data_IF_563132165811
#
_entry.id   IF_563132165811
#
_cell.length_a   1.000
_cell.length_b   1.000
_cell.length_c   1.000
_cell.angle_alpha   90.00
_cell.angle_beta   90.00
_cell.angle_gamma   90.00
#
_symmetry.space_group_name_H-M   'P 1'
#
loop_
_entity.id
_entity.type
_entity.pdbx_description
1 polymer ?
#
# COMPACT_ATOMS: atom_id res chain seq x y z
N UNK A 1 -2.32 18.37 15.40
CA UNK A 1 -2.19 18.23 13.85
C UNK A 1 -1.04 18.81 13.09
N UNK A 2 -0.47 19.71 13.54
CA UNK A 2 0.54 20.30 12.62
C UNK A 2 1.40 19.53 12.46
N UNK A 3 1.90 19.02 14.05
CA UNK A 3 3.16 18.01 14.21
C UNK A 3 3.10 16.85 14.16
N UNK A 4 1.70 16.10 14.00
CA UNK A 4 1.66 15.07 13.00
C UNK A 4 2.20 15.04 11.64
N UNK A 5 1.64 15.97 10.98
CA UNK A 5 2.02 16.86 9.47
C UNK A 5 3.40 16.52 9.20
N UNK A 6 4.41 17.87 10.27
CA UNK A 6 5.45 17.64 10.56
C UNK A 6 6.57 16.34 10.15
N UNK A 7 5.87 15.06 10.91
CA UNK A 7 6.81 13.87 10.85
C UNK A 7 6.27 13.33 10.07
N UNK A 8 4.78 13.13 9.27
CA UNK A 8 5.31 12.83 7.76
C UNK A 8 5.63 13.43 6.76
N UNK A 9 5.54 14.66 6.68
CA UNK A 9 6.50 15.34 5.60
C UNK A 9 8.01 15.00 5.77
N UNK A 10 8.41 15.48 7.04
CA UNK A 10 10.05 16.07 6.94
C UNK A 10 10.39 14.81 8.15
N UNK A 11 9.75 14.29 8.60
CA UNK A 11 10.58 13.15 9.80
C UNK A 11 10.65 11.48 9.27
N UNK A 12 10.19 10.78 10.05
CA UNK A 12 10.60 9.77 9.74
C UNK A 12 9.32 8.83 8.57
N UNK A 13 8.59 10.00 8.33
CA UNK A 13 7.17 9.55 7.17
C UNK A 13 6.11 8.72 8.26
N UNK A 14 6.08 8.42 8.88
CA UNK A 14 4.84 7.74 9.67
C UNK A 14 4.63 8.44 11.51
N UNK A 15 3.49 8.11 11.89
CA UNK A 15 3.05 7.96 13.21
C UNK A 15 2.43 7.48 13.66
N UNK A 16 2.27 7.66 15.24
CA UNK A 16 1.02 7.08 16.20
C UNK A 16 0.79 7.61 16.58
N UNK A 17 -0.67 7.35 16.65
CA UNK A 17 -1.30 8.19 17.58
C UNK A 17 -1.86 7.54 19.09
N UNK A 18 -1.81 7.88 19.83
CA UNK A 18 -2.05 7.24 21.37
C UNK A 18 -3.75 7.10 21.05
N UNK A 19 -3.95 6.12 21.85
CA UNK A 19 -5.51 5.22 21.75
C UNK A 19 -6.51 6.28 22.20
N UNK A 20 -7.45 6.47 21.38
CA UNK A 20 -8.88 6.56 21.55
C UNK A 20 -9.70 5.80 22.24
N UNK A 21 -10.29 6.48 23.16
CA UNK A 21 -11.42 5.47 24.07
C UNK A 21 -11.80 4.75 23.58
N UNK A 22 -11.90 3.74 22.69
CA UNK A 22 -12.66 2.78 22.08
C UNK A 22 -14.21 2.79 22.85
N UNK A 23 -13.98 2.26 23.98
CA UNK A 23 -15.16 1.66 24.99
C UNK A 23 -16.28 3.03 24.98
N UNK A 24 -15.34 4.63 25.17
CA UNK A 24 -16.56 5.65 25.17
C UNK A 24 -17.53 5.91 24.57
N UNK A 25 -17.23 4.92 22.62
CA UNK A 25 -17.71 5.64 21.41
C UNK A 25 -18.69 4.52 20.49
N UNK A 26 -19.54 4.88 20.11
CA UNK A 26 -20.03 3.49 19.07
C UNK A 26 -18.80 3.83 17.80
N UNK A 27 -19.45 2.75 17.30
CA UNK A 27 -18.28 2.82 16.30
C UNK A 27 -18.49 3.48 14.96
N UNK A 28 -19.69 4.41 14.71
CA UNK A 28 -19.92 5.72 14.11
C UNK A 28 -19.16 6.76 14.55
N UNK A 29 -19.42 6.79 15.52
CA UNK A 29 -18.70 7.94 16.57
C UNK A 29 -17.10 8.11 15.90
N UNK A 30 -16.17 6.80 16.49
CA UNK A 30 -15.07 6.51 16.08
C UNK A 30 -14.99 6.75 14.53
N UNK A 31 -15.58 6.27 13.81
CA UNK A 31 -15.22 7.01 12.54
C UNK A 31 -15.59 8.53 12.16
N UNK A 32 -16.46 9.02 13.03
CA UNK A 32 -16.39 10.33 12.68
C UNK A 32 -15.18 11.11 12.91
N UNK A 33 -14.67 10.62 14.33
CA UNK A 33 -13.57 10.92 14.77
C UNK A 33 -11.89 10.89 13.73
N UNK A 34 -12.05 9.61 13.17
CA UNK A 34 -11.47 9.30 12.63
C UNK A 34 -11.33 10.32 11.14
N UNK A 35 -12.75 10.23 10.59
CA UNK A 35 -12.91 11.21 9.49
C UNK A 35 -12.31 12.61 9.98
N UNK A 36 -12.56 13.33 10.92
CA UNK A 36 -12.09 14.85 11.55
C UNK A 36 -11.20 14.73 11.67
N UNK A 37 -9.78 13.60 12.69
CA UNK A 37 -8.47 13.59 12.48
C UNK A 37 -8.08 13.54 11.34
N UNK A 38 -8.16 12.95 10.10
CA UNK A 38 -7.60 12.57 8.93
C UNK A 38 -7.58 13.72 8.19
N UNK A 39 -9.08 14.59 8.05
CA UNK A 39 -9.59 15.92 6.93
C UNK A 39 -8.41 16.85 7.90
N UNK A 40 -8.20 17.17 8.95
CA UNK A 40 -6.56 17.70 9.28
C UNK A 40 -5.41 17.57 8.68
N UNK A 41 -5.15 16.49 8.02
CA UNK A 41 -3.65 15.93 7.65
C UNK A 41 -4.16 16.58 5.98
N UNK A 42 -4.61 15.69 5.19
CA UNK A 42 -5.01 15.86 3.80
C UNK A 42 -6.68 16.06 3.37
N UNK A 43 -7.11 16.08 2.20
CA UNK A 43 -8.08 15.73 1.61
C UNK A 43 -8.36 14.33 1.32
N UNK A 44 -9.02 14.16 1.96
CA UNK A 44 -9.68 12.09 1.93
C UNK A 44 -9.56 11.85 -0.16
N UNK A 45 -9.47 11.12 -0.49
CA UNK A 45 -9.97 10.39 -1.82
C UNK A 45 -10.19 8.98 -2.00
N UNK A 46 -10.89 9.42 -2.85
CA UNK A 46 -11.84 7.64 -2.90
C UNK A 46 -10.67 6.29 -3.18
N UNK A 47 -10.99 5.42 -2.04
CA UNK A 47 -10.48 3.96 -1.94
C UNK A 47 -11.10 2.69 -3.38
N UNK A 48 -11.74 3.14 -3.67
CA UNK A 48 -12.89 2.65 -4.52
C UNK A 48 -13.13 3.02 -5.75
N UNK A 49 -13.22 2.23 -6.94
CA UNK A 49 -14.26 3.07 -8.27
C UNK A 49 -15.27 3.09 -7.59
N UNK A 50 -16.70 2.96 -7.09
CA UNK A 50 -17.15 3.18 -5.96
C UNK A 50 -17.22 4.65 -6.04
N UNK A 51 -16.04 5.38 -5.20
CA UNK A 51 -16.31 6.53 -4.99
C UNK A 51 -15.77 6.64 -3.15
N UNK A 52 -16.25 5.53 -2.19
CA UNK A 52 -15.72 5.02 -1.11
C UNK A 52 -14.88 5.89 -0.63
N UNK A 53 -15.09 6.71 0.64
CA UNK A 53 -13.67 7.56 1.24
C UNK A 53 -13.32 6.66 2.44
N UNK A 54 -14.34 5.99 2.90
CA UNK A 54 -14.00 5.03 4.13
C UNK A 54 -13.98 4.06 4.14
N UNK A 55 -13.20 3.19 4.15
CA UNK A 55 -13.33 1.68 4.41
C UNK A 55 -12.75 1.10 5.26
N UNK A 56 -13.76 -0.18 5.83
CA UNK A 56 -14.08 -0.97 7.19
C UNK A 56 -13.23 -2.18 6.28
N UNK A 57 -11.79 -2.22 6.90
CA UNK A 57 -11.08 -3.65 7.14
C UNK A 57 -11.57 -4.62 7.74
N UNK A 58 -12.21 -5.69 7.34
CA UNK A 58 -12.75 -7.02 8.12
C UNK A 58 -12.08 -8.35 7.64
N UNK A 59 -12.36 -9.31 8.76
CA UNK A 59 -11.58 -10.56 8.02
C UNK A 59 -13.58 -11.05 7.88
N UNK A 60 -13.87 -11.39 6.40
CA UNK A 60 -14.91 -12.15 5.81
C UNK A 60 -14.85 -13.42 6.50
N UNK A 61 -13.84 -14.18 6.94
CA UNK A 61 -13.65 -15.42 6.83
C UNK A 61 -13.53 -16.27 5.76
N UNK A 62 -13.38 -15.39 4.50
CA UNK A 62 -13.02 -15.78 3.00
C UNK A 62 -11.40 -16.80 3.01
N UNK A 63 -11.76 -17.91 2.53
CA UNK A 63 -9.77 -18.38 1.90
C UNK A 63 -9.41 -17.65 1.23
N UNK A 64 -8.06 -17.39 1.57
CA UNK A 64 -6.98 -16.53 0.35
C UNK A 64 -7.11 -17.54 -1.05
N UNK A 65 -7.00 -16.86 -1.56
CA UNK A 65 -7.38 -16.93 -3.46
C UNK A 65 -6.90 -15.94 -4.12
N UNK A 66 -6.25 -16.54 -5.77
CA UNK A 66 -6.14 -15.25 -6.57
C UNK A 66 -7.22 -14.48 -6.72
N UNK A 67 -8.16 -14.74 -6.69
CA UNK A 67 -9.68 -13.61 -6.66
C UNK A 67 -10.36 -13.25 -5.52
N UNK A 68 -9.41 -13.28 -4.83
CA UNK A 68 -9.81 -12.81 -3.28
C UNK A 68 -8.73 -11.63 -2.76
N UNK A 69 -9.56 -10.27 -2.69
CA UNK A 69 -8.72 -9.27 -1.98
C UNK A 69 -8.16 -9.60 -0.43
N UNK A 70 -6.79 -9.54 0.10
CA UNK A 70 -6.43 -10.55 1.04
C UNK A 70 -7.03 -8.97 2.36
N UNK A 71 -7.53 -8.06 2.43
CA UNK A 71 -7.90 -7.35 3.36
C UNK A 71 -9.53 -7.54 3.88
N UNK A 72 -9.85 -8.43 3.12
CA UNK A 72 -10.77 -9.59 3.61
C UNK A 72 -10.67 -10.95 4.23
N UNK A 73 -9.46 -11.28 3.84
CA UNK A 73 -9.14 -12.40 4.80
C UNK A 73 -8.36 -12.24 6.23
N UNK A 74 -7.86 -13.28 6.99
CA UNK A 74 -7.40 -13.36 8.14
C UNK A 74 -5.70 -13.80 7.18
N UNK A 75 -5.24 -13.75 6.25
CA UNK A 75 -3.84 -13.73 5.30
C UNK A 75 -2.88 -12.97 6.00
N UNK A 76 -1.48 -12.98 6.23
CA UNK A 76 -0.46 -12.23 6.77
C UNK A 76 -0.52 -11.64 5.14
N UNK A 77 -0.09 -10.23 5.46
CA UNK A 77 0.21 -9.51 3.84
C UNK A 77 1.74 -8.80 3.92
N UNK A 78 2.16 -9.24 2.91
CA UNK A 78 4.07 -8.40 2.75
C UNK A 78 3.59 -7.04 2.87
N UNK A 79 5.35 -6.81 2.96
CA UNK A 79 5.31 -5.25 2.84
C UNK A 79 4.73 -4.59 1.49
N UNK A 80 3.72 -3.89 1.38
CA UNK A 80 3.43 -3.16 0.40
C UNK A 80 3.03 -1.72 0.20
N UNK A 81 2.54 -1.06 -0.80
CA UNK A 81 1.81 0.44 -0.88
C UNK A 81 0.63 -0.04 -1.40
N UNK A 82 -0.53 0.67 -0.94
CA UNK A 82 -1.58 0.56 -1.35
C UNK A 82 -1.65 1.17 -2.59
N UNK A 83 -2.91 0.93 -3.39
CA UNK A 83 -3.20 1.76 -4.62
C UNK A 83 -1.85 1.72 -5.51
N UNK A 84 -0.62 0.56 -5.64
CA UNK A 84 0.37 0.30 -6.49
C UNK A 84 -0.32 0.44 -8.02
N UNK A 85 -1.35 -0.25 -8.21
CA UNK A 85 -2.22 -0.28 -9.48
C UNK A 85 -3.02 1.51 -10.43
N UNK A 86 -2.89 2.33 -9.60
CA UNK A 86 -3.50 4.00 -9.50
C UNK A 86 -2.03 4.91 -9.55
N UNK A 87 -2.62 6.28 -9.30
CA UNK A 87 -1.89 7.12 -8.17
C UNK A 87 -1.82 6.96 -7.26
N UNK A 88 -0.71 6.51 -6.00
CA UNK A 88 -0.87 6.32 -5.05
C UNK A 88 -1.16 7.54 -4.06
N UNK A 89 -1.99 7.44 -3.06
CA UNK A 89 -2.15 8.75 -2.66
C UNK A 89 -1.06 8.73 -1.44
N UNK A 90 -0.92 10.63 -1.12
CA UNK A 90 0.49 10.75 -0.18
C UNK A 90 0.16 10.42 1.42
N UNK A 91 -0.74 10.06 1.50
CA UNK A 91 -0.89 9.85 3.30
C UNK A 91 -1.96 8.54 2.99
N UNK A 92 -1.80 7.82 4.07
CA UNK A 92 -2.40 6.56 4.34
C UNK A 92 -2.68 6.84 5.67
N UNK A 93 -4.08 6.15 6.11
CA UNK A 93 -4.20 6.44 7.84
C UNK A 93 -5.54 4.91 7.90
N UNK A 94 -4.82 4.28 9.10
CA UNK A 94 -5.51 3.40 9.51
C UNK A 94 -5.83 3.45 11.01
N UNK A 95 -7.47 3.08 11.52
CA UNK A 95 -7.27 2.95 12.54
C UNK A 95 -8.36 1.99 13.19
N UNK A 96 -7.68 1.47 14.16
CA UNK A 96 -8.02 0.35 14.88
C UNK A 96 -9.10 0.43 15.79
N UNK A 97 -10.05 -0.83 15.57
CA UNK A 97 -11.32 -0.54 16.18
C UNK A 97 -11.47 -1.34 17.47
N UNK A 98 -10.86 -2.55 16.93
CA UNK A 98 -10.65 -3.79 17.90
C UNK A 98 -8.86 -4.24 17.61
N UNK A 99 -8.02 -4.71 18.49
CA UNK A 99 -6.99 -5.57 17.94
C UNK A 99 -7.45 -7.05 17.33
N UNK A 100 -6.87 -7.32 17.15
CA UNK A 100 -6.71 -9.12 16.89
C UNK A 100 -6.62 -9.49 17.91
N UNK A 101 -7.21 -11.19 18.42
CA UNK A 101 -7.14 -12.02 19.56
C UNK A 101 -5.51 -12.79 19.74
N UNK A 102 -4.73 -12.60 18.06
CA UNK A 102 -3.70 -12.85 17.85
C UNK A 102 -2.98 -12.57 16.84
N UNK A 103 -1.98 -12.33 16.66
CA UNK A 103 -0.69 -11.38 15.59
C UNK A 103 -1.73 -10.10 15.47
N UNK A 104 -1.82 -9.64 13.82
CA UNK A 104 -2.02 -8.42 13.93
C UNK A 104 -1.38 -6.92 13.68
N UNK A 105 0.13 -7.47 14.06
CA UNK A 105 0.85 -6.94 14.04
C UNK A 105 0.75 -6.09 12.49
N UNK A 106 1.34 -4.48 12.89
CA UNK A 106 1.89 -3.72 11.57
C UNK A 106 3.12 -3.56 11.32
N UNK A 107 3.62 -3.76 10.38
CA UNK A 107 5.08 -3.39 10.20
C UNK A 107 5.22 -2.00 9.34
N UNK A 108 6.38 -0.89 9.46
CA UNK A 108 6.42 0.37 8.41
C UNK A 108 7.89 -0.12 7.98
N UNK A 109 7.72 0.35 6.73
CA UNK A 109 9.09 0.70 6.42
C UNK A 109 9.42 1.56 5.52
N UNK A 110 10.56 2.16 5.14
CA UNK A 110 10.77 3.43 4.46
C UNK A 110 10.90 2.82 2.84
N UNK A 111 10.35 3.08 1.97
CA UNK A 111 10.37 2.57 0.19
C UNK A 111 11.88 3.65 -0.31
N UNK A 112 12.40 4.81 0.78
CA UNK A 112 13.20 5.56 -0.36
C UNK A 112 14.90 5.05 1.07
N UNK A 113 14.54 4.41 1.78
CA UNK A 113 15.50 3.63 3.01
C UNK A 113 15.91 2.05 1.80
N UNK A 114 14.55 1.68 1.93
CA UNK A 114 14.97 0.29 0.72
C UNK A 114 15.77 1.00 -0.56
N UNK A 115 15.25 2.38 -1.46
CA UNK A 115 15.80 2.25 -2.43
C UNK A 115 16.88 2.39 -2.59
N UNK A 116 17.77 3.12 -1.39
CA UNK A 116 19.72 3.23 -0.79
C UNK A 116 19.53 2.13 -1.15
N UNK A 117 19.38 1.05 -0.24
CA UNK A 117 20.06 -0.16 0.00
C UNK A 117 19.98 -0.88 -1.33
N UNK A 118 19.17 -0.95 -2.12
CA UNK A 118 19.13 -1.76 -3.64
C UNK A 118 20.07 -0.92 -4.48
N UNK A 119 20.71 0.36 -4.32
CA UNK A 119 21.15 1.08 -4.75
C UNK A 119 22.77 0.39 -4.88
N UNK A 120 23.47 0.59 -2.83
CA UNK A 120 23.94 0.35 -2.95
C UNK A 120 24.66 -1.23 -3.14
N UNK A 121 23.64 -2.62 -3.28
CA UNK A 121 24.00 -3.54 -3.04
C UNK A 121 23.76 -4.22 -4.83
N UNK A 122 22.18 -3.75 -4.74
CA UNK A 122 22.01 -3.96 -6.52
C UNK A 122 21.46 -3.21 -7.06
N UNK A 123 22.59 -2.36 -7.70
CA UNK A 123 22.18 -1.23 -8.76
C UNK A 123 21.34 -1.49 -10.12
N UNK A 124 21.81 -3.25 -10.73
CA UNK A 124 20.99 -3.37 -11.85
C UNK A 124 19.37 -3.89 -11.76
N UNK A 125 19.13 -4.36 -10.32
CA UNK A 125 17.91 -4.62 -10.23
C UNK A 125 17.22 -3.34 -10.24
N UNK A 126 17.66 -2.51 -9.20
CA UNK A 126 16.74 -1.00 -9.13
C UNK A 126 16.82 -0.61 -10.06
N UNK A 127 17.78 -0.52 -11.43
CA UNK A 127 17.49 0.45 -12.42
C UNK A 127 15.95 -1.25 -13.38
N UNK A 128 15.97 -1.95 -13.18
CA UNK A 128 14.86 -2.77 -13.41
C UNK A 128 13.54 -1.93 -12.74
N UNK A 129 13.67 -1.73 -11.78
CA UNK A 129 12.58 -1.68 -10.97
C UNK A 129 12.21 -0.05 -11.33
N UNK A 130 12.47 0.94 -12.18
CA UNK A 130 12.03 2.24 -12.76
C UNK A 130 11.64 2.06 -14.04
N UNK A 131 11.86 0.32 -14.66
CA UNK A 131 11.24 -0.38 -15.72
C UNK A 131 9.59 -0.52 -15.59
N UNK A 132 8.44 -0.05 -16.16
CA UNK A 132 7.26 -0.65 -15.58
C UNK A 132 7.10 -1.90 -15.43
N UNK A 133 5.74 -2.50 -14.88
CA UNK A 133 5.49 -3.80 -14.24
C UNK A 133 3.93 -3.64 -14.63
N UNK A 134 3.26 -4.41 -15.43
CA UNK A 134 1.94 -4.64 -14.92
C UNK A 134 1.13 -4.76 -13.62
N UNK A 135 0.32 -4.44 -13.43
CA UNK A 135 -0.40 -4.43 -12.04
C UNK A 135 -1.77 -5.04 -12.01
N UNK A 136 -2.56 -5.46 -11.57
CA UNK A 136 -4.02 -6.24 -11.76
C UNK A 136 -4.01 -4.85 -10.68
N UNK A 137 -5.43 -4.79 -11.52
CA UNK A 137 -6.67 -3.67 -10.51
C UNK A 137 -7.85 -4.29 -9.67
N UNK A 138 -7.78 -5.23 -9.52
CA UNK A 138 -8.72 -6.05 -9.20
C UNK A 138 -10.26 -5.89 -9.12
N UNK A 139 -10.30 -4.91 -10.31
CA UNK A 139 -11.67 -4.44 -10.67
C UNK A 139 -12.12 -3.00 -10.06
N UNK A 140 -10.85 -2.05 -9.38
CA UNK A 140 -11.14 -0.81 -9.52
C UNK A 140 -10.50 -0.17 -10.57
N UNK A 141 -11.65 0.04 -11.28
CA UNK A 141 -11.71 0.82 -12.80
C UNK A 141 -13.18 0.79 -13.16
N UNK A 142 -12.92 1.81 -14.08
CA UNK A 142 -14.63 1.80 -14.61
C UNK A 142 -14.85 0.77 -15.73
N UNK A 143 -16.43 0.48 -15.98
CA UNK A 143 -16.80 -0.70 -17.11
C UNK A 143 -15.81 -0.24 -18.27
N UNK A 144 -15.11 -1.44 -18.50
CA UNK A 144 -14.38 -1.04 -20.25
C UNK A 144 -12.86 -0.52 -20.45
N UNK A 145 -12.24 -0.30 -19.24
CA UNK A 145 -10.88 0.44 -18.93
C UNK A 145 -10.55 -1.02 -19.08
N UNK A 146 -8.79 -0.93 -19.08
CA UNK A 146 -8.05 -2.21 -18.58
C UNK A 146 -8.01 -2.32 -17.48
N UNK A 147 -8.14 -3.70 -17.35
CA UNK A 147 -7.98 -4.68 -16.04
C UNK A 147 -6.73 -4.40 -15.67
N UNK A 148 -5.47 -4.12 -15.84
CA UNK A 148 -4.16 -3.96 -15.56
C UNK A 148 -3.78 -2.89 -15.84
N UNK A 149 -2.69 -2.19 -15.36
CA UNK A 149 -2.23 -0.68 -15.90
C UNK A 149 -0.56 -1.15 -15.56
N UNK A 150 0.37 -0.36 -15.89
CA UNK A 150 1.32 -0.55 -16.40
C UNK A 150 2.56 0.44 -15.63
N UNK A 151 2.95 0.58 -14.68
CA UNK A 151 3.52 1.42 -13.79
C UNK A 151 4.82 1.09 -13.18
N UNK A 152 6.17 1.74 -13.22
CA UNK A 152 7.30 1.31 -12.20
C UNK A 152 7.45 1.32 -11.35
N UNK A 153 8.00 0.51 -10.23
CA UNK A 153 8.13 0.60 -8.83
C UNK A 153 8.55 2.25 -8.65
N UNK A 154 9.54 2.64 -9.12
CA UNK A 154 9.81 3.69 -8.50
C UNK A 154 9.69 4.38 -9.75
N UNK A 155 9.13 6.17 -9.51
CA UNK A 155 9.76 7.09 -10.58
C UNK A 155 10.26 8.59 -9.85
N UNK A 156 10.67 9.25 -11.19
CA UNK A 156 10.97 10.67 -10.30
C UNK A 156 10.65 11.57 -11.44
N UNK A 157 10.21 12.39 -10.59
CA UNK A 157 9.24 13.71 -11.17
C UNK A 157 10.47 14.87 -11.28
N UNK A 158 11.46 14.90 -11.37
CA UNK A 158 12.02 15.92 -10.94
C UNK A 158 12.54 16.78 -9.58
N UNK A 159 11.72 16.46 -8.59
CA UNK A 159 11.77 16.88 -7.59
C UNK A 159 10.96 15.64 -6.42
N UNK A 160 10.42 15.13 -6.15
CA UNK A 160 10.38 13.75 -5.23
C UNK A 160 10.55 12.32 -5.64
N UNK A 161 11.23 11.58 -5.46
CA UNK A 161 11.03 10.14 -5.93
C UNK A 161 9.77 9.83 -5.08
N UNK A 162 8.94 9.03 -6.43
CA UNK A 162 7.83 8.14 -5.90
C UNK A 162 7.74 6.61 -5.97
N UNK A 163 7.01 5.76 -5.05
CA UNK A 163 7.47 4.30 -5.07
C UNK A 163 6.25 3.95 -4.82
N UNK A 164 5.98 2.86 -5.43
CA UNK A 164 4.46 1.51 -5.45
C UNK A 164 5.32 0.19 -5.41
N UNK A 165 4.99 -0.39 -4.57
CA UNK A 165 5.06 -2.03 -4.62
C UNK A 165 3.96 -2.67 -3.86
N UNK A 166 3.68 -3.67 -4.70
CA UNK A 166 3.19 -4.64 -4.30
C UNK A 166 3.58 -5.52 -5.11
N UNK A 167 4.19 -6.91 -4.96
CA UNK A 167 4.71 -8.25 -5.19
C UNK A 167 3.00 -9.02 -6.01
N UNK A 168 2.13 -8.98 -4.90
CA UNK A 168 1.02 -9.85 -5.42
C UNK A 168 0.19 -9.28 -6.50
N UNK A 169 0.69 -7.76 -6.80
CA UNK A 169 -0.23 -7.44 -7.58
C UNK A 169 0.71 -7.05 -9.21
N UNK A 170 1.42 -7.14 -9.03
CA UNK A 170 2.69 -7.08 -10.31
C UNK A 170 2.71 -8.69 -10.77
N UNK A 171 2.59 -9.60 -9.82
CA UNK A 171 2.48 -11.58 -10.41
C UNK A 171 1.09 -11.32 -10.83
N UNK A 172 0.21 -11.43 -10.42
CA UNK A 172 -1.03 -11.10 -10.54
C UNK A 172 -1.54 -10.05 -11.97
N UNK A 173 -0.69 -9.18 -12.24
CA UNK A 173 -0.81 -8.09 -13.13
C UNK A 173 -0.10 -9.13 -14.69
N UNK A 174 0.91 -9.86 -14.40
CA UNK A 174 1.00 -10.50 -15.61
C UNK A 174 0.88 -11.91 -16.19
N UNK A 175 0.48 -12.50 -15.27
CA UNK A 175 -0.47 -13.69 -15.46
C UNK A 175 -1.97 -13.01 -16.48
N UNK A 176 -3.07 -11.73 -15.65
CA UNK A 176 -4.15 -11.03 -16.52
C UNK A 176 -3.52 -11.07 -17.57
N UNK A 177 -2.78 -10.46 -18.07
CA UNK A 177 -2.83 -9.86 -19.24
C UNK A 177 -1.84 -11.72 -20.38
N UNK A 178 -1.49 -12.14 -19.82
CA UNK A 178 -0.90 -13.42 -20.69
C UNK A 178 0.45 -13.14 -20.57
N UNK A 179 1.22 -12.50 -20.04
CA UNK A 179 2.53 -11.96 -19.98
C UNK A 179 3.39 -13.11 -19.15
N UNK A 180 5.05 -12.95 -19.74
CA UNK A 180 5.46 -13.38 -18.77
C UNK A 180 6.61 -12.41 -17.95
N UNK A 181 6.53 -12.24 -17.38
CA UNK A 181 7.49 -11.78 -16.29
C UNK A 181 8.94 -12.10 -16.65
N UNK A 182 9.86 -11.15 -17.03
CA UNK A 182 11.55 -11.66 -17.20
C UNK A 182 11.79 -11.37 -15.74
N UNK A 183 12.86 -12.72 -16.18
CA UNK A 183 14.14 -12.98 -14.98
C UNK A 183 14.41 -11.92 -14.41
N UNK A 184 14.91 -10.66 -14.57
CA UNK A 184 15.63 -9.96 -14.41
C UNK A 184 14.18 -9.11 -13.37
N UNK A 185 13.25 -8.93 -13.89
CA UNK A 185 11.90 -8.30 -13.12
C UNK A 185 11.72 -9.22 -12.40
N UNK A 186 11.58 -10.05 -12.35
CA UNK A 186 11.25 -11.56 -11.28
C UNK A 186 12.45 -11.53 -9.90
N UNK A 187 13.72 -11.20 -10.39
CA UNK A 187 14.60 -11.50 -9.38
C UNK A 187 14.53 -9.63 -8.40
N UNK A 188 14.24 -8.08 -9.54
CA UNK A 188 14.27 -7.28 -8.63
C UNK A 188 13.03 -7.23 -7.67
N UNK A 189 12.01 -7.57 -7.85
CA UNK A 189 11.13 -7.87 -7.06
C UNK A 189 11.06 -8.68 -5.90
N UNK A 190 12.26 -9.73 -5.95
CA UNK A 190 12.13 -10.94 -5.05
C UNK A 190 13.11 -10.04 -4.12
N UNK A 191 13.98 -9.50 -4.93
CA UNK A 191 14.92 -9.26 -3.90
C UNK A 191 14.94 -7.79 -3.08
N UNK A 192 13.83 -6.77 -3.50
CA UNK A 192 13.25 -5.42 -2.77
C UNK A 192 12.02 -6.01 -1.99
N UNK A 193 11.38 -7.12 -2.21
CA UNK A 193 10.62 -7.69 -1.20
C UNK A 193 11.72 -8.14 -0.20
N UNK A 194 12.87 -8.89 0.03
CA UNK A 194 13.62 -8.94 1.05
C UNK A 194 14.42 -8.17 1.35
N UNK A 195 14.72 -6.71 1.33
CA UNK A 195 15.64 -5.66 1.24
C UNK A 195 13.99 -5.27 2.41
N UNK A 196 13.20 -5.03 1.70
CA UNK A 196 11.88 -4.70 3.02
C UNK A 196 11.43 -5.55 4.16
N UNK A 197 11.93 -7.14 4.08
CA UNK A 197 11.98 -7.79 4.96
C UNK A 197 12.80 -7.90 5.92
N UNK A 198 13.96 -7.49 5.65
CA UNK A 198 15.33 -7.10 6.25
C UNK A 198 15.41 -6.94 7.96
N UNK A 199 15.71 -7.36 9.02
CA UNK A 199 15.17 -7.05 10.24
C UNK A 199 16.34 -5.20 10.32
#
# INVERSE_FOLDING_TARGET
>A
MKAVKGRLERGVGFTVLDRLSVRSFTKDELKSVYWILSSLIARPVAQSFSGTLLYDVLDTGKLKGPKVRADLTSAELDFHTDYSYNEPPRYFGLQTLRTAKKGGRSGVVSLLTAHNEMRRHHPRLLERLYRPFWLNRYGEHAPGLPKASSHPVYSFDGNELWARFNPRNIYAGYELVGKTLDEEGRKAVETMHSVLSAP
#
